data_IF_511034850805
#
_entry.id   IF_511034850805
#
_cell.length_a   1.000
_cell.length_b   1.000
_cell.length_c   1.000
_cell.angle_alpha   90.00
_cell.angle_beta   90.00
_cell.angle_gamma   90.00
#
_symmetry.space_group_name_H-M   'P 1'
#
loop_
_entity.id
_entity.type
_entity.pdbx_description
1 polymer ?
#
# COMPACT_ATOMS: atom_id res chain seq x y z
N UNK A 1 11.45 5.48 3.42
CA UNK A 1 13.10 4.62 3.30
C UNK A 1 14.22 5.70 3.09
N UNK A 2 15.05 5.83 3.17
CA UNK A 2 16.23 7.11 3.22
C UNK A 2 16.56 7.59 1.44
N UNK A 3 16.73 8.67 1.99
CA UNK A 3 17.34 9.65 1.11
C UNK A 3 17.90 9.11 0.09
N UNK A 4 18.81 8.65 0.14
CA UNK A 4 20.02 7.61 -1.17
C UNK A 4 19.46 6.93 -1.75
N UNK A 5 18.65 6.00 -1.03
CA UNK A 5 17.73 4.88 -1.96
C UNK A 5 16.48 5.15 -2.54
N UNK A 6 15.76 6.46 -2.22
CA UNK A 6 15.01 7.79 -3.07
C UNK A 6 15.06 8.18 -3.73
N UNK A 7 16.64 8.45 -4.00
CA UNK A 7 17.25 9.12 -5.56
C UNK A 7 17.65 8.13 -6.46
N UNK A 8 18.31 6.92 -5.73
CA UNK A 8 18.32 5.94 -6.89
C UNK A 8 17.11 5.20 -7.49
N UNK A 9 15.79 5.29 -6.25
CA UNK A 9 14.72 5.01 -7.18
C UNK A 9 13.85 5.70 -7.96
N UNK A 10 14.16 7.49 -7.75
CA UNK A 10 13.76 8.33 -8.95
C UNK A 10 14.17 7.92 -10.32
N UNK A 11 16.14 8.03 -10.19
CA UNK A 11 16.97 7.98 -11.20
C UNK A 11 16.18 6.53 -12.31
N UNK A 12 15.86 5.45 -11.63
CA UNK A 12 16.18 4.60 -12.22
C UNK A 12 13.94 4.28 -12.97
N UNK A 13 13.24 5.16 -12.01
CA UNK A 13 12.26 5.47 -13.18
C UNK A 13 11.82 6.43 -14.13
N UNK A 14 12.77 7.63 -13.86
CA UNK A 14 12.86 8.57 -15.12
C UNK A 14 13.94 7.93 -16.27
N UNK A 15 14.60 6.99 -16.38
CA UNK A 15 15.38 6.38 -17.10
C UNK A 15 14.91 5.26 -18.04
N UNK A 16 13.67 4.99 -17.83
CA UNK A 16 13.25 4.10 -18.73
C UNK A 16 12.78 4.06 -19.77
N UNK A 17 12.36 3.80 -21.32
CA UNK A 17 12.29 4.08 -22.40
C UNK A 17 10.88 4.53 -22.44
N UNK A 18 10.39 5.46 -23.35
CA UNK A 18 8.96 5.67 -24.05
C UNK A 18 8.34 4.72 -24.14
N UNK A 19 7.74 3.28 -23.98
CA UNK A 19 7.25 2.91 -23.97
C UNK A 19 5.90 2.46 -23.37
N UNK A 20 5.02 3.25 -23.78
CA UNK A 20 3.41 3.48 -23.64
C UNK A 20 2.82 3.20 -22.11
N UNK A 21 3.64 3.42 -20.84
CA UNK A 21 3.16 3.69 -19.44
C UNK A 21 3.12 4.72 -18.86
N UNK A 22 2.08 4.73 -17.63
CA UNK A 22 1.67 5.86 -17.05
C UNK A 22 2.82 7.32 -17.28
N UNK A 23 2.53 8.36 -16.83
CA UNK A 23 3.91 9.84 -16.96
C UNK A 23 4.14 9.97 -16.12
N UNK A 24 4.83 8.83 -15.53
CA UNK A 24 5.64 8.90 -14.00
C UNK A 24 6.41 9.97 -13.88
N UNK A 25 6.59 10.71 -14.78
CA UNK A 25 7.18 12.57 -14.67
C UNK A 25 6.11 13.40 -14.41
N UNK A 26 5.07 13.13 -14.50
CA UNK A 26 3.95 13.80 -13.42
C UNK A 26 3.30 13.63 -12.43
N UNK A 27 4.01 12.33 -11.98
CA UNK A 27 3.23 11.45 -10.63
C UNK A 27 4.15 12.38 -9.44
N UNK A 28 3.23 12.99 -8.39
CA UNK A 28 3.84 13.12 -7.24
C UNK A 28 4.87 11.92 -6.35
N UNK A 29 5.88 11.94 -6.68
CA UNK A 29 6.60 10.93 -5.56
C UNK A 29 7.33 11.21 -4.53
N UNK A 30 6.54 12.26 -3.81
CA UNK A 30 6.14 12.08 -2.33
C UNK A 30 4.62 11.52 -1.91
N UNK A 31 3.69 11.49 -2.99
CA UNK A 31 2.65 10.68 -2.46
C UNK A 31 2.77 9.20 -2.54
N UNK A 32 3.49 8.98 -3.76
CA UNK A 32 3.66 7.24 -3.84
C UNK A 32 5.19 6.94 -2.88
N UNK A 33 5.96 7.39 -2.02
CA UNK A 33 6.49 7.31 -1.60
C UNK A 33 5.66 7.07 0.05
N UNK A 34 4.92 7.87 0.39
CA UNK A 34 3.95 7.52 1.49
C UNK A 34 2.72 7.01 1.89
N UNK A 35 2.42 6.12 0.45
CA UNK A 35 1.43 4.96 -0.09
C UNK A 35 2.94 3.90 0.17
N UNK A 36 3.65 3.74 -0.25
CA UNK A 36 5.19 2.64 0.06
C UNK A 36 5.08 2.35 1.14
N UNK A 37 5.74 3.41 2.52
CA UNK A 37 5.84 3.76 3.50
C UNK A 37 4.81 2.62 4.34
N UNK A 38 3.66 3.62 3.97
CA UNK A 38 2.21 3.03 4.83
C UNK A 38 1.66 1.68 4.60
N UNK A 39 1.82 0.99 3.19
CA UNK A 39 1.89 -0.28 2.63
C UNK A 39 3.19 -1.18 3.47
N UNK A 40 4.07 -0.80 3.81
CA UNK A 40 4.81 -1.58 4.47
C UNK A 40 4.60 -1.74 6.03
N UNK A 41 4.48 -0.73 6.57
CA UNK A 41 3.91 0.04 8.01
C UNK A 41 2.41 -1.26 8.07
N UNK A 42 1.72 -1.33 6.87
CA UNK A 42 0.54 -1.97 7.59
C UNK A 42 0.67 -3.33 7.12
N UNK A 43 1.56 -4.25 6.32
CA UNK A 43 1.98 -5.24 6.52
C UNK A 43 2.89 -6.07 7.62
N UNK A 44 3.39 -5.19 7.89
CA UNK A 44 3.93 -5.74 9.46
C UNK A 44 3.05 -5.64 10.73
N UNK A 45 2.37 -4.66 10.65
CA UNK A 45 1.59 -4.58 11.68
C UNK A 45 0.21 -5.90 11.41
N UNK A 46 0.04 -6.06 10.31
CA UNK A 46 -1.17 -7.17 9.95
C UNK A 46 -0.34 -8.65 10.29
N UNK A 47 0.92 -8.93 9.81
CA UNK A 47 1.72 -9.61 10.46
C UNK A 47 2.02 -10.13 11.56
N UNK A 48 2.18 -9.39 12.53
CA UNK A 48 1.94 -9.44 13.91
C UNK A 48 0.33 -9.39 14.54
N UNK A 49 -0.47 -8.99 14.09
CA UNK A 49 -1.87 -9.03 14.15
C UNK A 49 -2.55 -10.52 13.96
N UNK A 50 -1.67 -11.36 13.10
CA UNK A 50 -2.39 -12.25 12.67
C UNK A 50 -1.64 -13.22 13.69
N UNK A 51 -1.04 -13.30 14.40
CA UNK A 51 -0.33 -14.28 15.17
C UNK A 51 -1.00 -14.01 16.59
N UNK A 52 -2.44 -13.39 16.79
CA UNK A 52 -2.80 -12.84 18.02
C UNK A 52 -3.86 -14.23 17.84
N UNK A 53 -4.14 -14.74 17.06
CA UNK A 53 -5.34 -15.88 16.84
C UNK A 53 -6.50 -15.61 16.81
N UNK A 54 -6.72 -14.14 16.75
CA UNK A 54 -8.64 -13.82 16.69
C UNK A 54 -8.93 -14.25 15.75
N UNK A 55 -10.25 -13.97 15.29
CA UNK A 55 -11.29 -14.20 14.17
C UNK A 55 -11.13 -13.12 13.36
N UNK A 56 -10.04 -11.99 13.28
CA UNK A 56 -9.54 -10.86 12.54
C UNK A 56 -8.39 -11.44 11.90
N UNK A 57 -8.08 -12.45 12.65
CA UNK A 57 -6.36 -13.24 11.91
C UNK A 57 -6.25 -13.28 10.65
N UNK A 58 -7.51 -14.19 9.97
CA UNK A 58 -7.23 -14.23 8.61
C UNK A 58 -7.50 -13.00 7.55
N UNK A 59 -8.11 -12.06 8.09
CA UNK A 59 -7.93 -10.91 6.97
C UNK A 59 -6.67 -10.26 7.37
N UNK A 60 -6.09 -10.29 8.50
CA UNK A 60 -4.85 -9.20 8.70
C UNK A 60 -3.69 -10.42 8.00
N UNK A 61 -3.65 -11.69 7.63
CA UNK A 61 -2.88 -12.44 6.61
C UNK A 61 -2.96 -12.44 4.93
N UNK A 62 -4.30 -12.04 4.63
CA UNK A 62 -4.70 -11.69 3.64
C UNK A 62 -3.99 -9.96 3.12
N UNK A 63 -4.48 -8.96 4.09
CA UNK A 63 -3.86 -7.98 4.24
C UNK A 63 -2.32 -7.49 3.95
N UNK A 64 -1.75 -8.37 4.92
CA UNK A 64 -0.62 -8.31 4.81
C UNK A 64 0.61 -8.80 3.48
N UNK A 65 -0.31 -9.97 2.66
CA UNK A 65 -0.01 -10.38 1.60
C UNK A 65 0.08 -9.25 0.55
N UNK A 66 -1.35 -8.56 0.55
CA UNK A 66 -2.18 -7.57 -0.62
C UNK A 66 -0.90 -6.11 -0.18
N UNK A 67 -0.32 -5.66 0.99
CA UNK A 67 0.31 -4.34 0.95
C UNK A 67 1.98 -4.91 0.83
N UNK A 68 2.20 -6.00 0.78
CA UNK A 68 3.59 -6.44 0.49
C UNK A 68 3.70 -6.43 -0.97
N UNK A 69 2.36 -7.26 -1.67
CA UNK A 69 2.91 -7.23 -3.12
C UNK A 69 2.25 -5.40 -3.87
N UNK A 70 1.68 -4.83 -3.05
CA UNK A 70 1.70 -3.53 -3.85
C UNK A 70 2.56 -2.62 -3.43
N UNK A 71 3.27 -2.57 -2.37
CA UNK A 71 4.49 -2.04 -1.73
C UNK A 71 5.30 -2.46 -3.27
N UNK A 72 5.86 -3.85 -3.22
CA UNK A 72 6.72 -3.76 -4.22
C UNK A 72 6.45 -3.37 -5.31
N UNK A 73 4.87 -3.63 -5.95
CA UNK A 73 4.96 -2.76 -6.98
C UNK A 73 5.19 -1.70 -7.25
N UNK A 74 4.70 -0.86 -6.70
CA UNK A 74 5.02 0.88 -6.28
C UNK A 74 6.95 1.16 -6.53
N UNK A 75 7.93 -0.09 -6.21
CA UNK A 75 9.32 -0.04 -6.31
C UNK A 75 9.44 -0.04 -7.84
N UNK A 76 8.46 -0.85 -8.18
CA UNK A 76 9.02 -1.52 -9.68
C UNK A 76 7.90 -1.27 -11.14
N UNK A 77 7.49 0.08 -10.81
CA UNK A 77 6.45 0.06 -12.02
C UNK A 77 6.72 -0.12 -13.56
N UNK A 78 7.63 -0.61 -13.92
CA UNK A 78 8.29 -0.57 -15.46
C UNK A 78 7.46 -2.11 -15.74
N UNK A 79 6.39 -1.81 -16.95
CA UNK A 79 5.48 -2.52 -17.99
C UNK A 79 3.91 -2.92 -16.96
N UNK A 80 3.50 -1.54 -16.02
CA UNK A 80 2.86 -1.69 -15.72
C UNK A 80 1.53 -0.68 -16.28
N UNK A 81 0.37 -1.12 -16.75
CA UNK A 81 -0.75 0.25 -16.98
C UNK A 81 -1.14 0.72 -16.24
N UNK A 82 -1.81 2.17 -16.38
CA UNK A 82 -2.70 2.58 -15.50
C UNK A 82 -3.54 2.04 -15.03
N UNK A 83 -4.40 1.17 -15.84
CA UNK A 83 -5.64 0.32 -15.37
C UNK A 83 -5.18 -1.12 -14.50
N UNK A 84 -3.59 -2.03 -15.00
CA UNK A 84 -3.45 -2.44 -14.13
C UNK A 84 -2.88 -2.00 -12.29
N UNK A 85 -2.29 -0.92 -12.54
CA UNK A 85 -1.88 -0.51 -11.20
C UNK A 85 -3.35 0.26 -10.64
N UNK A 86 -4.03 0.76 -11.20
CA UNK A 86 -5.79 1.40 -10.78
C UNK A 86 -6.46 -0.43 -9.90
N UNK A 87 -6.38 -1.54 -10.78
CA UNK A 87 -7.22 -2.58 -9.88
C UNK A 87 -5.87 -2.86 -8.91
N UNK A 88 -4.86 -3.12 -8.90
CA UNK A 88 -4.37 -3.43 -7.74
C UNK A 88 -4.06 -2.16 -6.52
N UNK A 89 -4.19 -1.46 -6.93
CA UNK A 89 -4.76 -0.18 -5.62
C UNK A 89 -6.05 -0.76 -5.18
N UNK A 90 -7.53 -0.78 -6.27
CA UNK A 90 -8.31 -1.09 -5.72
C UNK A 90 -8.57 -2.56 -4.64
N UNK A 91 -7.78 -3.24 -5.45
CA UNK A 91 -7.68 -4.57 -4.10
C UNK A 91 -7.22 -4.47 -3.08
N UNK A 92 -5.86 -3.59 -3.22
CA UNK A 92 -4.88 -3.32 -1.83
C UNK A 92 -6.14 -2.33 -1.13
N UNK A 93 -7.07 -1.48 -1.39
CA UNK A 93 -8.25 -0.57 -0.39
C UNK A 93 -8.57 -1.96 -0.02
N UNK A 94 -9.51 -2.48 -0.77
CA UNK A 94 -10.87 -3.43 -0.74
C UNK A 94 -10.07 -4.08 0.70
N UNK A 95 -8.70 -4.86 0.44
CA UNK A 95 -8.18 -5.26 2.14
C UNK A 95 -7.75 -4.37 2.90
N UNK A 96 -7.51 -3.41 3.24
CA UNK A 96 -7.14 -2.58 3.92
C UNK A 96 -8.44 -2.13 5.13
N UNK A 97 -9.69 -1.97 4.05
CA UNK A 97 -11.00 -2.07 4.48
C UNK A 97 -11.59 -3.23 5.45
N UNK A 98 -11.17 -4.20 4.99
CA UNK A 98 -11.90 -5.22 5.06
C UNK A 98 -11.11 -5.62 6.69
N UNK A 99 -9.70 -5.75 7.08
CA UNK A 99 -8.92 -6.10 7.93
C UNK A 99 -9.07 -5.24 8.62
N UNK A 100 -8.97 -3.52 8.59
CA UNK A 100 -9.93 -2.35 9.40
C UNK A 100 -10.90 -2.93 10.23
N UNK A 101 -12.10 -3.11 9.64
CA UNK A 101 -13.29 -3.21 9.81
C UNK A 101 -13.16 -4.82 11.03
N UNK A 102 -12.20 -5.80 10.92
CA UNK A 102 -12.07 -6.73 11.68
C UNK A 102 -11.42 -6.59 12.88
N UNK A 103 -10.62 -5.66 12.48
CA UNK A 103 -9.66 -5.68 13.76
C UNK A 103 -10.39 -4.57 14.55
N UNK A 104 -10.78 -3.88 14.73
CA UNK A 104 -11.62 -2.46 15.13
C UNK A 104 -12.36 -2.93 15.93
N UNK A 105 -13.21 -4.52 15.69
CA UNK A 105 -14.10 -5.35 17.29
C UNK A 105 -13.10 -5.70 18.27
N UNK A 106 -11.66 -5.67 18.12
CA UNK A 106 -11.04 -6.02 19.04
C UNK A 106 -10.24 -4.88 20.05
N UNK A 107 -10.11 -3.72 18.79
CA UNK A 107 -9.39 -2.57 19.56
C UNK A 107 -9.59 -2.33 20.56
N UNK A 108 -10.97 -2.40 21.62
CA UNK A 108 -11.16 -1.83 22.47
C UNK A 108 -10.46 -2.76 23.78
N UNK A 109 -9.78 -3.83 23.40
CA UNK A 109 -9.10 -4.75 24.17
C UNK A 109 -8.01 -5.22 23.93
N UNK A 110 -7.37 -5.04 22.90
CA UNK A 110 -6.25 -5.80 22.13
C UNK A 110 -5.48 -4.22 21.92
N UNK A 111 -4.49 -4.16 21.99
CA UNK A 111 -3.62 -2.79 21.87
C UNK A 111 -3.19 -3.24 20.41
N UNK A 112 -2.38 -3.95 20.14
CA UNK A 112 -2.42 -4.77 18.81
C UNK A 112 -3.46 -4.78 17.64
N UNK A 113 -4.87 -5.31 17.98
CA UNK A 113 -5.52 -4.91 17.01
C UNK A 113 -5.45 -3.37 16.91
N UNK A 114 -5.76 -2.55 17.78
CA UNK A 114 -6.07 -1.00 17.56
C UNK A 114 -4.76 -0.40 16.83
N UNK A 115 -3.69 -0.91 17.07
CA UNK A 115 -2.58 -0.45 16.07
C UNK A 115 -2.81 -1.10 14.50
N UNK A 116 -3.09 -2.24 14.11
CA UNK A 116 -3.32 -3.33 12.87
C UNK A 116 -4.45 -2.06 12.42
N UNK A 117 -5.62 -1.85 12.51
CA UNK A 117 -6.57 -1.12 12.00
C UNK A 117 -6.54 0.21 11.97
N UNK A 118 -5.21 1.26 12.58
CA UNK A 118 -4.91 2.36 12.46
C UNK A 118 -3.84 2.42 11.26
N UNK A 119 -2.97 1.39 11.07
CA UNK A 119 -2.23 1.05 9.85
C UNK A 119 -3.35 0.77 9.01
N UNK A 120 -3.85 -0.14 8.73
CA UNK A 120 -4.90 -0.22 7.48
C UNK A 120 -5.14 0.85 7.18
N UNK A 121 -6.14 1.99 8.01
CA UNK A 121 -6.72 2.95 7.26
C UNK A 121 -5.51 3.76 7.04
N UNK A 122 -4.52 4.28 7.43
CA UNK A 122 -3.43 4.93 7.10
C UNK A 122 -2.93 4.48 5.66
N UNK A 123 -2.69 3.26 5.19
CA UNK A 123 -2.34 2.46 3.61
C UNK A 123 -3.55 2.57 2.72
N UNK A 124 -4.96 2.37 3.46
CA UNK A 124 -6.17 2.61 2.84
C UNK A 124 -6.30 4.31 2.26
N UNK A 125 -6.09 4.85 2.51
CA UNK A 125 -5.67 6.51 2.78
C UNK A 125 -4.54 7.20 1.64
N UNK A 126 -3.45 6.18 1.81
CA UNK A 126 -2.14 6.42 1.06
C UNK A 126 -2.68 5.88 -0.46
N UNK A 127 -3.08 4.60 -0.28
CA UNK A 127 -3.64 4.00 -1.86
C UNK A 127 -4.26 4.62 -2.55
N UNK A 128 -5.52 5.64 -1.91
CA UNK A 128 -6.71 6.25 -2.36
C UNK A 128 -6.09 7.53 -3.24
N UNK A 129 -4.85 7.98 -2.85
CA UNK A 129 -3.55 9.35 -3.05
C UNK A 129 -3.79 9.03 -4.03
N UNK A 130 -3.13 7.66 -4.35
CA UNK A 130 -1.74 7.06 -5.25
C UNK A 130 -3.06 6.76 -6.47
N UNK A 131 -3.94 6.24 -6.23
CA UNK A 131 -5.03 6.06 -7.19
C UNK A 131 -5.66 7.52 -8.17
N UNK A 132 -6.28 8.29 -7.16
CA UNK A 132 -6.64 9.44 -7.60
C UNK A 132 -5.88 10.38 -8.66
N UNK A 133 -4.24 10.29 -7.90
CA UNK A 133 -3.37 10.84 -9.28
C UNK A 133 -3.38 10.08 -10.39
N UNK A 134 -3.67 8.90 -10.30
CA UNK A 134 -3.80 8.36 -11.51
C UNK A 134 -5.14 8.46 -12.56
N UNK A 135 -6.07 8.91 -11.78
CA UNK A 135 -7.00 9.46 -12.90
C UNK A 135 -7.01 10.79 -13.64
N UNK A 136 -7.06 10.79 -14.80
CA UNK A 136 -7.16 12.15 -15.83
C UNK A 136 -8.28 12.52 -15.34
N UNK A 137 -7.88 14.31 -14.83
CA UNK A 137 -9.16 15.06 -15.08
C UNK A 137 -10.00 15.46 -16.36
#
# INVERSE_FOLDING_TARGET
MDSMMMDAWRANMTAAPEMTTMDLAAMDMSVLQAAMDACSACEQACTVCSTQMMDCSPACMNCADMCHTMMRSMLRMQGMTPASMMAMLDACIAMCQTCMDECMEHAAHSDVCRMCAQACQACMDACMAVRDMLVPA
#
